data_IF_315603668063
#
_entry.id   IF_315603668063
#
_cell.length_a   1.000
_cell.length_b   1.000
_cell.length_c   1.000
_cell.angle_alpha   90.00
_cell.angle_beta   90.00
_cell.angle_gamma   90.00
#
_symmetry.space_group_name_H-M   'P 1'
#
loop_
_entity.id
_entity.type
_entity.pdbx_description
1 polymer ?
#
# COMPACT_ATOMS: atom_id res chain seq x y z
N UNK A 1 -16.39 -6.78 -13.20
CA UNK A 1 -16.00 -5.82 -12.38
C UNK A 1 -16.84 -6.16 -11.19
N UNK A 2 -16.50 -7.35 -10.69
CA UNK A 2 -17.29 -8.71 -9.40
C UNK A 2 -16.48 -9.55 -9.08
N UNK A 3 -15.16 -9.13 -8.38
CA UNK A 3 -14.22 -10.23 -7.59
C UNK A 3 -13.36 -9.10 -6.82
N UNK A 4 -14.09 -8.12 -6.21
CA UNK A 4 -13.38 -7.24 -5.04
C UNK A 4 -14.23 -7.41 -3.78
N UNK A 5 -14.68 -8.68 -3.64
CA UNK A 5 -15.53 -8.25 -2.66
C UNK A 5 -15.52 -9.84 -1.65
N UNK A 6 -14.18 -10.06 -0.88
CA UNK A 6 -14.10 -10.73 0.16
C UNK A 6 -13.98 -9.64 1.32
N UNK A 7 -15.22 -9.17 2.06
CA UNK A 7 -15.23 -8.34 3.17
C UNK A 7 -14.41 -7.98 3.54
N UNK A 8 -14.16 -6.55 2.77
CA UNK A 8 -13.87 -4.80 3.24
C UNK A 8 -13.98 -4.80 4.54
N UNK A 9 -14.99 -5.19 4.98
CA UNK A 9 -15.23 -5.37 6.86
C UNK A 9 -14.72 -5.70 7.58
N UNK A 10 -13.50 -6.92 6.92
CA UNK A 10 -12.61 -7.56 8.01
C UNK A 10 -11.15 -7.10 8.04
N UNK A 11 -11.15 -7.01 7.00
CA UNK A 11 -9.63 -5.80 6.56
C UNK A 11 -9.62 -4.59 6.79
N UNK A 12 -10.68 -3.90 7.46
CA UNK A 12 -10.79 -3.12 7.90
C UNK A 12 -10.60 -3.00 9.66
N UNK A 13 -11.03 -3.88 10.42
CA UNK A 13 -10.97 -4.53 11.38
C UNK A 13 -9.61 -5.09 12.23
N UNK A 14 -8.67 -5.42 10.82
CA UNK A 14 -7.06 -5.63 11.09
C UNK A 14 -6.48 -4.25 10.86
N UNK A 15 -6.13 -4.21 12.72
CA UNK A 15 -5.48 -2.88 13.00
C UNK A 15 -3.80 -3.15 13.33
N UNK A 16 -3.06 -2.49 12.75
CA UNK A 16 -1.90 -2.89 13.24
C UNK A 16 -0.95 -2.50 14.24
N UNK A 17 -1.66 -1.40 14.63
CA UNK A 17 -1.67 -0.96 16.65
C UNK A 17 -1.57 -1.82 17.33
N UNK A 18 -1.01 -1.93 19.08
CA UNK A 18 -0.82 -3.05 19.32
C UNK A 18 -0.31 -4.19 19.08
N UNK A 19 -0.03 -4.73 18.06
CA UNK A 19 0.66 -5.51 18.03
C UNK A 19 2.25 -5.61 18.19
N UNK A 20 2.88 -7.17 18.68
CA UNK A 20 4.45 -7.28 18.64
C UNK A 20 4.67 -7.42 17.12
N UNK A 21 6.01 -7.13 16.93
CA UNK A 21 6.32 -7.72 15.69
C UNK A 21 5.60 -9.19 15.08
N UNK A 22 5.81 -10.01 15.42
CA UNK A 22 5.14 -11.13 15.20
C UNK A 22 3.53 -11.16 14.44
N UNK A 23 2.82 -10.33 15.57
CA UNK A 23 1.26 -9.52 15.25
C UNK A 23 1.33 -8.67 13.95
N UNK A 24 2.46 -7.97 13.53
CA UNK A 24 2.78 -7.37 12.27
C UNK A 24 2.73 -8.24 11.27
N UNK A 25 3.40 -9.15 11.28
CA UNK A 25 3.50 -9.57 10.27
C UNK A 25 2.00 -10.67 10.14
N UNK A 26 2.02 -11.43 11.14
CA UNK A 26 0.60 -12.16 10.86
C UNK A 26 -0.30 -11.25 10.32
N UNK A 27 -0.35 -10.14 10.25
CA UNK A 27 -1.37 -9.32 10.19
C UNK A 27 -1.46 -9.24 8.52
N UNK A 28 0.05 -9.25 8.39
CA UNK A 28 0.30 -8.97 6.82
C UNK A 28 -0.30 -9.97 6.11
N UNK A 29 0.23 -11.33 6.35
CA UNK A 29 -0.03 -12.24 5.97
C UNK A 29 -1.80 -12.74 5.77
N UNK A 30 -2.64 -12.50 6.74
CA UNK A 30 -3.83 -12.69 6.79
C UNK A 30 -4.48 -11.34 5.52
N UNK A 31 -3.95 -10.05 5.88
CA UNK A 31 -4.43 -9.42 5.09
C UNK A 31 -3.94 -9.97 3.38
N UNK A 32 -2.63 -10.29 3.23
CA UNK A 32 -2.38 -10.86 1.56
C UNK A 32 -3.17 -12.16 1.31
N UNK A 33 -3.61 -13.41 2.41
CA UNK A 33 -4.61 -14.14 1.65
C UNK A 33 -6.03 -13.81 1.65
N UNK A 34 -6.42 -12.11 2.20
CA UNK A 34 -7.58 -12.47 1.87
C UNK A 34 -7.55 -11.44 0.46
N UNK A 35 -6.47 -10.69 0.18
CA UNK A 35 -6.17 -9.96 -1.40
C UNK A 35 -6.03 -10.64 -2.15
N UNK A 36 -5.84 -11.50 -2.04
CA UNK A 36 -5.59 -12.89 -2.85
C UNK A 36 -5.88 -13.98 -3.09
N UNK A 37 -7.48 -14.32 -2.45
CA UNK A 37 -8.44 -14.76 -2.96
C UNK A 37 -7.22 -16.11 -2.21
N UNK A 38 -6.49 -16.71 -1.16
CA UNK A 38 -6.27 -17.56 -0.82
C UNK A 38 -5.30 -18.00 -1.61
N UNK A 39 -5.09 -17.64 -2.80
CA UNK A 39 -3.89 -18.33 -3.76
C UNK A 39 -2.43 -17.71 -3.30
N UNK A 40 -2.27 -16.82 -2.41
CA UNK A 40 -0.60 -16.33 -2.38
C UNK A 40 -0.37 -16.90 -1.16
N UNK A 41 0.83 -17.07 -0.75
CA UNK A 41 1.21 -17.37 0.37
C UNK A 41 3.06 -16.53 0.60
N UNK A 42 3.48 -17.03 1.48
CA UNK A 42 4.96 -16.20 1.87
C UNK A 42 5.43 -17.36 0.37
N UNK A 43 6.73 -16.20 -0.37
CA UNK A 43 7.44 -16.40 -1.34
C UNK A 43 8.66 -17.28 -0.33
N UNK A 44 8.91 -18.70 -1.17
CA UNK A 44 10.15 -19.33 -0.32
C UNK A 44 11.38 -19.24 -1.31
N UNK A 45 10.93 -18.94 -2.89
CA UNK A 45 12.05 -18.75 -3.80
C UNK A 45 12.55 -16.94 -4.24
N UNK A 46 13.40 -16.81 -4.35
CA UNK A 46 14.06 -15.42 -5.06
C UNK A 46 13.03 -15.21 -6.19
N UNK A 47 12.60 -14.04 -6.00
CA UNK A 47 11.67 -13.11 -6.78
C UNK A 47 12.60 -12.15 -7.46
N UNK A 48 11.57 -11.81 -8.86
CA UNK A 48 12.24 -10.58 -9.11
C UNK A 48 11.04 -10.13 -10.55
N UNK A 49 11.69 -9.00 -10.88
CA UNK A 49 10.84 -8.06 -12.38
C UNK A 49 11.93 -7.47 -13.17
N UNK A 50 11.34 -8.53 -14.33
CA UNK A 50 11.81 -8.04 -15.88
C UNK A 50 11.59 -7.24 -16.30
N UNK A 51 12.70 -6.89 -17.50
CA UNK A 51 12.27 -5.39 -17.84
C UNK A 51 12.07 -6.16 -19.37
N UNK A 52 11.89 -5.28 -19.93
CA UNK A 52 11.39 -5.32 -21.79
C UNK A 52 12.90 -5.76 -22.27
N UNK A 53 13.94 -5.51 -21.97
CA UNK A 53 15.18 -5.66 -22.49
C UNK A 53 15.80 -6.55 -21.76
N UNK A 54 14.77 -7.72 -21.18
CA UNK A 54 15.03 -8.86 -20.53
C UNK A 54 16.26 -8.30 -18.74
N UNK A 55 16.49 -6.97 -18.55
CA UNK A 55 17.09 -6.88 -17.44
C UNK A 55 16.23 -7.55 -16.41
N UNK A 56 16.85 -7.76 -15.19
CA UNK A 56 16.77 -8.54 -14.18
C UNK A 56 16.44 -7.42 -12.83
N UNK A 57 15.52 -7.30 -12.34
CA UNK A 57 15.99 -6.65 -10.50
C UNK A 57 15.30 -7.42 -9.88
N UNK A 58 16.21 -7.68 -8.58
CA UNK A 58 16.05 -8.77 -7.71
C UNK A 58 15.50 -8.20 -6.99
N UNK A 59 14.50 -8.44 -5.79
CA UNK A 59 13.96 -8.43 -4.46
C UNK A 59 14.84 -9.07 -3.45
N UNK A 60 14.66 -8.21 -2.51
CA UNK A 60 15.45 -8.88 -1.49
C UNK A 60 15.63 -10.21 -1.10
N UNK A 61 16.89 -10.70 -0.29
CA UNK A 61 16.60 -12.24 -0.31
C UNK A 61 15.66 -12.54 0.72
N UNK A 62 15.34 -14.50 0.39
CA UNK A 62 13.81 -14.94 0.90
C UNK A 62 14.22 -14.45 2.67
N UNK A 63 15.64 -14.95 3.39
CA UNK A 63 16.07 -15.19 4.21
C UNK A 63 15.94 -14.01 4.94
N UNK A 64 16.21 -12.53 4.62
CA UNK A 64 15.82 -11.28 5.00
C UNK A 64 14.44 -10.64 5.26
N UNK A 65 13.42 -11.21 4.68
CA UNK A 65 11.93 -11.48 5.10
C UNK A 65 11.51 -10.85 6.02
N UNK A 66 11.60 -11.74 7.33
CA UNK A 66 10.86 -11.08 8.53
C UNK A 66 11.71 -10.30 9.06
N UNK A 67 13.43 -10.36 9.02
CA UNK A 67 14.21 -9.20 9.96
C UNK A 67 13.76 -7.61 9.12
N UNK A 68 13.67 -7.39 7.72
CA UNK A 68 13.35 -6.47 7.29
C UNK A 68 11.18 -6.14 7.37
N UNK A 69 10.30 -7.35 7.77
CA UNK A 69 9.68 -6.96 8.20
C UNK A 69 9.47 -6.30 9.88
N UNK A 70 10.63 -7.10 10.70
CA UNK A 70 10.67 -6.36 11.94
C UNK A 70 11.24 -5.25 12.04
N UNK A 71 11.94 -4.71 11.11
CA UNK A 71 12.49 -3.41 10.99
C UNK A 71 11.45 -2.35 10.69
N UNK A 72 10.68 -2.48 9.93
CA UNK A 72 9.63 -1.96 9.18
C UNK A 72 8.71 -1.84 10.62
N UNK A 73 8.40 -2.37 11.04
CA UNK A 73 7.06 -2.50 12.38
C UNK A 73 7.73 -1.58 13.59
N UNK A 74 9.03 -1.92 13.20
CA UNK A 74 9.26 -0.80 14.89
C UNK A 74 9.48 0.27 14.74
N UNK A 75 10.22 0.62 13.30
CA UNK A 75 10.08 2.09 12.41
C UNK A 75 8.74 2.56 12.61
N UNK A 76 7.76 1.87 12.16
CA UNK A 76 6.08 2.35 11.98
C UNK A 76 5.95 3.15 13.26
N UNK A 77 6.31 1.83 14.46
CA UNK A 77 6.22 2.29 15.99
C UNK A 77 7.00 3.47 16.56
N UNK A 78 8.23 3.55 16.48
CA UNK A 78 9.21 3.80 17.30
C UNK A 78 9.23 5.26 16.74
N UNK A 79 8.97 5.72 15.09
CA UNK A 79 8.97 6.86 14.26
C UNK A 79 8.43 7.78 14.71
N UNK A 80 8.43 9.63 15.19
CA UNK A 80 8.02 10.46 14.97
C UNK A 80 7.67 10.95 13.76
N UNK A 81 8.06 10.58 12.81
CA UNK A 81 7.78 11.28 11.31
C UNK A 81 5.69 10.87 11.74
N UNK A 82 5.21 12.10 10.38
CA UNK A 82 4.22 12.09 10.39
C UNK A 82 3.31 11.35 9.68
N UNK A 83 1.95 11.03 10.15
CA UNK A 83 1.63 9.81 9.92
C UNK A 83 1.55 9.37 8.30
N UNK A 84 1.22 10.64 7.16
CA UNK A 84 1.67 10.24 5.62
C UNK A 84 2.75 10.03 5.62
N UNK A 85 3.75 10.38 6.27
CA UNK A 85 5.50 9.85 5.85
C UNK A 85 5.33 8.75 5.69
N UNK A 86 5.15 7.71 7.34
CA UNK A 86 5.12 6.61 7.53
C UNK A 86 4.25 5.18 6.49
N UNK A 87 3.12 5.82 6.07
CA UNK A 87 2.29 5.22 5.19
C UNK A 87 3.53 5.12 4.34
N UNK A 88 4.02 6.11 3.79
CA UNK A 88 5.00 6.12 2.53
C UNK A 88 5.59 5.16 2.58
N UNK A 89 6.60 4.83 3.34
CA UNK A 89 7.45 4.02 4.09
C UNK A 89 7.39 2.71 4.18
N UNK A 90 5.42 2.51 4.85
CA UNK A 90 5.24 1.26 5.29
C UNK A 90 4.69 0.60 3.84
N UNK A 91 4.45 1.60 2.41
CA UNK A 91 3.92 1.36 0.85
C UNK A 91 5.28 1.04 0.31
N UNK A 92 6.37 1.37 0.21
CA UNK A 92 7.65 1.65 -0.01
C UNK A 92 7.91 0.36 0.53
N UNK A 93 8.30 -0.26 1.56
CA UNK A 93 9.48 -1.19 1.86
C UNK A 93 8.31 -2.77 1.84
N UNK A 94 7.22 -2.56 1.92
CA UNK A 94 6.59 -4.08 1.14
C UNK A 94 6.22 -3.68 -0.03
N UNK A 95 6.38 -2.96 -0.76
CA UNK A 95 6.24 -3.30 -2.11
C UNK A 95 7.93 -3.50 -2.88
N UNK A 96 8.59 -3.24 -2.11
CA UNK A 96 10.48 -3.39 -2.58
C UNK A 96 10.71 -4.59 -2.00
N UNK A 97 9.97 -5.11 -0.68
CA UNK A 97 10.46 -6.55 0.29
C UNK A 97 10.22 -7.71 -0.69
N UNK A 98 8.59 -7.62 -1.51
CA UNK A 98 8.06 -8.34 -1.94
C UNK A 98 8.05 -9.68 -1.19
N UNK A 99 7.47 -9.80 -0.07
CA UNK A 99 7.45 -10.89 0.61
C UNK A 99 6.18 -12.01 0.55
N UNK A 100 5.55 -12.21 -0.27
CA UNK A 100 4.67 -13.03 -0.86
C UNK A 100 4.56 -13.11 -2.05
N UNK A 101 4.16 -14.73 -2.60
CA UNK A 101 3.97 -15.07 -4.29
C UNK A 101 3.21 -13.94 -4.95
N UNK A 102 1.91 -13.55 -4.25
CA UNK A 102 1.03 -12.66 -5.04
C UNK A 102 0.69 -11.40 -3.95
N UNK A 103 -0.23 -10.84 -4.66
CA UNK A 103 -0.74 -9.55 -3.52
C UNK A 103 0.02 -8.69 -3.04
N UNK A 104 1.30 -8.43 -3.11
CA UNK A 104 2.53 -7.69 -2.59
C UNK A 104 2.00 -6.51 -2.53
N UNK A 105 1.50 -5.88 -4.09
CA UNK A 105 1.06 -4.17 -4.26
C UNK A 105 -0.06 -4.12 -3.52
N UNK A 106 -0.96 -5.08 -3.11
CA UNK A 106 -2.45 -5.08 -2.76
C UNK A 106 -2.41 -4.84 -1.59
N UNK A 107 -1.16 -5.61 -0.63
CA UNK A 107 -0.79 -5.48 0.74
C UNK A 107 -0.52 -4.04 0.91
N UNK A 108 0.40 -3.73 0.12
CA UNK A 108 1.05 -2.52 0.59
C UNK A 108 0.19 -1.30 0.41
N UNK A 109 -1.12 -1.63 -0.53
CA UNK A 109 -1.77 -0.24 -0.39
C UNK A 109 -2.91 -0.57 0.93
N UNK A 110 -3.21 -1.97 1.29
CA UNK A 110 -3.81 -1.73 2.23
C UNK A 110 -3.31 -1.40 3.52
N UNK A 111 -1.82 -1.36 3.74
CA UNK A 111 -1.08 -1.02 5.09
C UNK A 111 -1.30 0.63 4.97
N UNK A 112 -0.43 0.84 3.83
CA UNK A 112 -0.58 2.50 3.46
C UNK A 112 -2.22 3.16 4.11
N UNK A 113 -3.31 2.63 3.46
CA UNK A 113 -4.39 2.94 4.08
C UNK A 113 -5.13 2.76 5.54
N UNK A 114 -4.89 1.70 5.89
CA UNK A 114 -4.46 1.49 7.66
C UNK A 114 -3.92 2.34 8.28
N UNK A 115 -2.57 2.74 7.97
CA UNK A 115 -1.55 3.91 8.86
C UNK A 115 -2.84 5.16 8.48
N UNK A 116 -3.18 5.63 7.22
CA UNK A 116 -3.87 7.03 7.85
C UNK A 116 -5.22 7.16 8.01
N UNK A 117 -5.94 5.64 8.17
CA UNK A 117 -7.29 5.46 8.61
C UNK A 117 -6.90 5.49 10.53
N UNK A 118 -6.01 5.11 11.20
CA UNK A 118 -5.78 5.08 12.34
C UNK A 118 -5.56 6.47 12.51
N UNK A 119 -4.91 7.59 11.81
CA UNK A 119 -4.68 8.82 12.24
C UNK A 119 -5.91 9.97 11.98
N UNK A 120 -7.12 9.56 11.09
CA UNK A 120 -8.02 10.07 10.67
C UNK A 120 -7.75 11.02 9.31
N UNK A 121 -6.93 10.71 8.57
CA UNK A 121 -6.41 11.26 7.86
C UNK A 121 -6.80 10.88 6.26
N UNK A 122 -7.91 9.91 6.49
CA UNK A 122 -8.61 9.42 5.26
C UNK A 122 -9.50 8.55 6.16
N UNK A 123 -10.95 8.76 5.98
CA UNK A 123 -11.84 7.53 5.91
C UNK A 123 -12.47 6.91 4.99
N UNK A 124 -12.03 6.44 3.40
CA UNK A 124 -12.02 5.87 2.88
C UNK A 124 -11.30 4.74 3.05
N UNK A 125 -12.24 3.45 2.84
CA UNK A 125 -11.98 2.05 3.33
C UNK A 125 -10.65 1.53 2.07
N UNK A 126 -11.20 2.11 0.85
CA UNK A 126 -9.65 1.67 -0.22
C UNK A 126 -9.39 2.66 -0.82
N UNK A 127 -8.26 3.15 -1.21
CA UNK A 127 -7.77 3.99 -2.32
C UNK A 127 -7.08 3.47 -3.82
N UNK A 128 -7.58 3.92 -4.39
CA UNK A 128 -7.28 2.90 -5.61
C UNK A 128 -6.50 4.00 -6.46
N UNK A 129 -5.25 3.79 -5.56
CA UNK A 129 -3.38 4.02 -5.85
C UNK A 129 -3.16 3.55 -7.08
N UNK A 130 -3.85 2.30 -7.31
CA UNK A 130 -3.25 1.57 -8.62
C UNK A 130 -3.96 2.39 -9.79
N UNK A 131 -5.29 3.07 -9.55
CA UNK A 131 -5.45 3.61 -11.21
C UNK A 131 -4.70 4.53 -11.49
N UNK A 132 -4.16 5.58 -10.62
CA UNK A 132 -3.56 6.40 -10.95
C UNK A 132 -1.38 6.03 -11.25
N UNK A 133 -1.34 4.71 -10.58
CA UNK A 133 0.02 4.34 -11.07
C UNK A 133 0.07 3.53 -12.29
N UNK A 134 -1.11 2.66 -12.72
CA UNK A 134 -2.04 2.45 -14.33
C UNK A 134 -1.58 3.88 -15.05
N UNK A 135 -1.65 4.81 -14.80
CA UNK A 135 -1.40 5.71 -15.42
C UNK A 135 -0.67 6.97 -15.54
N UNK A 136 0.76 6.39 -14.34
CA UNK A 136 1.51 7.33 -14.41
C UNK A 136 2.53 6.67 -15.04
N UNK A 137 2.65 6.10 -15.98
CA UNK A 137 3.69 5.80 -17.10
C UNK A 137 4.92 5.12 -16.44
N UNK A 138 4.66 4.77 -15.17
CA UNK A 138 5.85 4.76 -14.61
C UNK A 138 6.85 4.96 -13.46
N UNK A 139 5.80 6.52 -13.26
CA UNK A 139 6.39 7.35 -12.47
C UNK A 139 6.21 6.79 -10.99
N UNK A 140 5.67 5.74 -10.92
CA UNK A 140 5.31 5.29 -9.28
C UNK A 140 6.82 4.32 -9.02
N UNK A 141 7.04 3.46 -10.03
CA UNK A 141 8.22 2.46 -9.93
C UNK A 141 9.54 3.60 -9.69
N UNK A 142 9.69 4.40 -10.52
CA UNK A 142 10.75 5.95 -10.49
C UNK A 142 11.05 6.20 -8.66
N UNK A 143 9.43 6.60 -8.32
CA UNK A 143 9.64 7.49 -6.79
C UNK A 143 9.94 6.69 -5.99
N UNK A 144 9.28 5.27 -5.81
CA UNK A 144 10.04 4.05 -5.17
C UNK A 144 11.34 4.06 -4.83
N UNK A 145 12.05 3.94 -5.99
CA UNK A 145 13.50 3.75 -6.24
C UNK A 145 14.70 4.73 -6.43
N UNK A 146 13.90 6.06 -6.19
CA UNK A 146 14.64 7.02 -5.95
C UNK A 146 14.91 7.35 -4.02
N UNK A 147 13.39 6.69 -3.21
CA UNK A 147 13.62 7.10 -2.23
C UNK A 147 14.24 5.72 -1.39
N UNK A 148 14.31 4.38 -2.37
CA UNK A 148 15.18 3.12 -1.60
C UNK A 148 16.86 3.67 -2.25
N UNK A 149 16.73 4.05 -2.99
CA UNK A 149 18.64 4.15 -3.63
C UNK A 149 19.01 5.44 -3.32
N UNK A 150 18.49 6.73 -3.00
CA UNK A 150 18.77 7.29 -2.85
C UNK A 150 18.54 8.37 -1.57
N UNK A 151 17.81 7.75 -0.68
CA UNK A 151 17.15 8.31 0.13
C UNK A 151 16.29 9.30 0.25
N UNK A 152 15.99 9.27 -0.93
CA UNK A 152 15.05 10.80 -1.68
C UNK A 152 13.24 10.27 -1.23
N UNK A 153 13.01 10.22 0.25
CA UNK A 153 11.74 9.84 0.57
C UNK A 153 11.02 11.15 0.14
N UNK A 154 11.47 12.44 0.47
CA UNK A 154 10.53 13.78 -0.37
C UNK A 154 9.69 13.74 -1.04
N UNK A 155 10.21 13.42 -2.14
CA UNK A 155 9.79 13.05 -4.00
C UNK A 155 8.51 11.84 -4.06
N UNK A 156 8.75 10.75 -2.89
CA UNK A 156 7.81 9.85 -2.72
C UNK A 156 6.76 10.29 -1.98
N UNK A 157 6.95 10.77 -0.99
CA UNK A 157 5.42 11.64 -0.32
C UNK A 157 5.42 12.78 -0.67
N UNK A 158 6.12 13.76 -1.64
CA UNK A 158 5.27 14.28 -2.50
C UNK A 158 4.45 13.63 -3.62
N UNK A 159 5.20 13.03 -4.57
CA UNK A 159 4.01 12.17 -4.84
C UNK A 159 2.66 11.71 -5.20
N UNK A 160 2.63 10.57 -3.74
CA UNK A 160 1.74 10.02 -2.82
C UNK A 160 0.77 11.06 -2.45
N UNK A 161 1.44 12.00 -1.88
CA UNK A 161 0.81 13.47 -1.68
C UNK A 161 -0.61 13.97 -2.58
N UNK A 162 0.09 14.02 -4.21
CA UNK A 162 -0.52 14.86 -4.97
C UNK A 162 -1.73 14.02 -5.46
N UNK A 163 -1.20 12.39 -5.68
CA UNK A 163 -2.45 11.64 -6.00
C UNK A 163 -3.58 11.64 -4.78
N UNK A 164 -3.60 11.49 -3.33
CA UNK A 164 -4.52 11.47 -2.66
C UNK A 164 -5.32 12.90 -2.67
N UNK A 165 -5.04 14.30 -3.11
CA UNK A 165 -5.07 15.46 -3.81
C UNK A 165 -6.32 15.54 -4.32
N UNK A 166 -5.73 15.19 -5.73
CA UNK A 166 -6.78 14.87 -6.72
C UNK A 166 -7.62 14.15 -7.06
N UNK A 167 -7.21 12.59 -5.92
CA UNK A 167 -8.66 12.28 -5.63
C UNK A 167 -10.09 12.83 -4.99
N UNK A 168 -9.16 13.19 -4.28
CA UNK A 168 -9.94 14.24 -2.47
C UNK A 168 -11.16 15.28 -4.10
N UNK A 169 -10.34 15.97 -4.52
CA UNK A 169 -10.83 16.70 -5.81
C UNK A 169 -12.03 16.23 -6.67
N UNK A 170 -11.49 14.79 -7.50
CA UNK A 170 -12.36 14.21 -8.22
C UNK A 170 -13.32 13.44 -7.45
N UNK A 171 -13.51 13.46 -6.33
CA UNK A 171 -14.49 12.97 -5.52
C UNK A 171 -16.14 13.93 -4.77
N UNK A 172 -15.09 14.58 -4.70
CA UNK A 172 -15.63 16.10 -4.58
C UNK A 172 -16.76 16.38 -5.07
N UNK A 173 -16.21 16.72 -6.68
CA UNK A 173 -16.17 16.83 -7.72
C UNK A 173 -17.76 15.72 -8.38
N UNK A 174 -17.83 15.16 -8.00
CA UNK A 174 -18.54 13.60 -8.54
C UNK A 174 -19.60 13.25 -7.22
N UNK A 175 -19.38 14.09 -6.13
CA UNK A 175 -20.36 14.22 -5.23
C UNK A 175 -21.41 15.02 -5.20
N UNK A 176 -20.91 16.09 -5.71
CA UNK A 176 -21.61 17.57 -6.39
C UNK A 176 -22.14 17.36 -7.33
N UNK A 177 -22.05 16.59 -8.82
CA UNK A 177 -22.16 16.19 -9.81
C UNK A 177 -23.82 15.17 -9.76
N UNK A 178 -23.44 14.79 -8.70
CA UNK A 178 -24.61 13.09 -7.82
C UNK A 178 -25.62 14.00 -7.73
N UNK A 179 -25.22 15.15 -6.48
CA UNK A 179 -26.53 16.07 -5.86
C UNK A 179 -27.29 16.90 -6.85
N UNK A 180 -26.30 16.90 -8.21
CA UNK A 180 -27.34 17.54 -8.96
C UNK A 180 -28.46 17.19 -9.91
N UNK A 181 -28.52 15.88 -9.79
CA UNK A 181 -29.01 15.03 -10.62
C UNK A 181 -31.15 15.13 -10.18
N UNK A 182 -31.59 15.82 -10.89
CA UNK A 182 -32.95 15.38 -10.62
C UNK A 182 -33.64 13.90 -10.07
N UNK A 183 -34.14 14.09 -9.03
CA UNK A 183 -34.51 13.34 -8.23
C UNK A 183 -33.92 12.23 -7.06
N UNK A 184 -33.04 13.12 -7.02
CA UNK A 184 -32.51 12.46 -5.57
C UNK A 184 -32.68 13.51 -4.65
N UNK A 185 -33.81 12.80 -4.16
CA UNK A 185 -34.11 13.80 -2.62
C UNK A 185 -33.44 13.77 -1.35
N UNK A 186 -33.34 14.67 -1.05
CA UNK A 186 -32.20 15.57 0.66
C UNK A 186 -32.70 14.87 1.46
#
# INVERSE_FOLDING_TARGET
>A
MEAMIHSNEELTRLNPSNADAAGFIGILERVNTGVSQGLASRRTNQVFTEGKDGSRILFPPVGSIDENLYELWNWLETSKSPAFCKAAVGYCCVSNLHPFTDGNGRTARWLWASILRREKLCTAPFFPLYEFFARSRGSSVIYLRLAELRGNWDSLVNFLARIVILMGERQTLSRDRMAQLPGVER
#
